data_IF_391553999743
#
_entry.id   IF_391553999743
#
_cell.length_a   1.000
_cell.length_b   1.000
_cell.length_c   1.000
_cell.angle_alpha   90.00
_cell.angle_beta   90.00
_cell.angle_gamma   90.00
#
_symmetry.space_group_name_H-M   'P 1'
#
loop_
_entity.id
_entity.type
_entity.pdbx_description
1 polymer ?
#
# COMPACT_ATOMS: atom_id res chain seq x y z
N UNK A 1 -46.17 29.26 34.95
CA UNK A 1 -45.59 28.49 34.82
C UNK A 1 -44.31 28.24 33.54
N UNK A 2 -43.14 28.25 34.79
CA UNK A 2 -42.18 27.96 34.34
C UNK A 2 -41.69 27.23 33.35
N UNK A 3 -41.63 27.26 32.00
CA UNK A 3 -41.14 26.16 30.90
C UNK A 3 -39.62 25.70 31.10
N UNK A 4 -39.32 24.86 31.28
CA UNK A 4 -37.47 24.27 31.56
C UNK A 4 -36.90 23.71 30.29
N UNK A 5 -36.42 25.13 29.11
CA UNK A 5 -36.03 24.43 28.09
C UNK A 5 -34.75 23.72 28.18
N UNK A 6 -34.81 22.15 28.35
CA UNK A 6 -33.87 21.22 27.97
C UNK A 6 -33.17 21.59 26.66
N UNK A 7 -31.98 21.99 26.70
CA UNK A 7 -30.91 21.82 25.97
C UNK A 7 -30.45 20.50 25.21
N UNK A 8 -30.52 19.60 24.79
CA UNK A 8 -30.07 18.27 24.76
C UNK A 8 -28.54 18.93 23.46
N UNK A 9 -27.45 19.04 24.48
CA UNK A 9 -25.95 18.89 23.81
C UNK A 9 -25.86 17.58 22.80
N UNK A 10 -26.10 17.22 21.88
CA UNK A 10 -26.07 16.28 20.67
C UNK A 10 -24.04 16.68 20.51
N UNK A 11 -23.41 16.04 21.21
CA UNK A 11 -22.07 16.20 21.08
C UNK A 11 -21.96 14.85 19.89
N UNK A 12 -21.64 15.46 18.56
CA UNK A 12 -21.45 14.81 17.44
C UNK A 12 -20.04 14.09 17.29
N UNK A 13 -19.51 12.89 18.11
CA UNK A 13 -18.16 12.55 18.03
C UNK A 13 -17.41 12.89 16.50
N UNK A 14 -17.26 13.07 16.47
CA UNK A 14 -16.41 13.43 14.50
C UNK A 14 -14.89 12.29 15.21
N UNK A 15 -15.29 11.26 14.70
CA UNK A 15 -14.01 10.31 14.82
C UNK A 15 -13.35 10.47 13.36
N UNK A 16 -12.35 11.73 13.61
CA UNK A 16 -11.50 11.72 12.58
C UNK A 16 -10.71 10.22 12.47
N UNK A 17 -11.18 9.84 11.38
CA UNK A 17 -10.37 8.26 10.97
C UNK A 17 -8.96 9.15 10.69
N UNK A 18 -8.06 8.65 11.48
CA UNK A 18 -6.78 9.06 11.02
C UNK A 18 -6.21 7.90 10.37
N UNK A 19 -5.96 8.36 9.28
CA UNK A 19 -5.44 7.35 8.49
C UNK A 19 -3.84 7.08 8.52
N UNK A 20 -3.66 6.31 9.71
CA UNK A 20 -2.12 5.98 10.02
C UNK A 20 -1.38 5.03 9.28
N UNK A 21 -0.12 5.45 9.21
CA UNK A 21 0.40 3.50 8.86
C UNK A 21 0.55 2.74 9.44
N UNK A 22 -0.17 1.31 9.00
CA UNK A 22 -0.27 0.29 9.31
C UNK A 22 0.92 -1.03 9.91
N UNK A 23 0.44 -1.57 11.18
CA UNK A 23 1.73 -2.36 11.17
C UNK A 23 2.73 -2.83 10.31
N UNK A 24 1.99 -3.98 9.05
CA UNK A 24 2.08 -4.81 8.55
C UNK A 24 3.37 -3.91 7.04
N UNK A 25 2.83 -2.28 6.76
CA UNK A 25 3.59 -1.37 6.18
C UNK A 25 4.60 -0.88 6.54
N UNK A 26 4.77 -0.43 8.23
CA UNK A 26 5.94 -0.39 8.82
C UNK A 26 7.02 -1.44 8.59
N UNK A 27 6.53 -2.50 8.66
CA UNK A 27 7.76 -4.12 8.81
C UNK A 27 8.09 -3.86 7.63
N UNK A 28 7.27 -4.12 6.37
CA UNK A 28 7.72 -3.74 4.87
C UNK A 28 8.37 -2.85 4.57
N UNK A 29 7.98 -1.41 4.87
CA UNK A 29 9.47 -0.66 4.92
C UNK A 29 10.79 -0.32 5.46
N UNK A 30 10.62 -0.88 6.51
CA UNK A 30 11.83 -1.33 7.24
C UNK A 30 12.33 -2.35 6.59
N UNK A 31 12.32 -3.37 6.24
CA UNK A 31 12.81 -4.70 5.46
C UNK A 31 13.02 -4.37 4.70
N UNK A 32 12.02 -3.24 3.57
CA UNK A 32 13.06 -2.96 2.48
C UNK A 32 14.00 -1.76 2.40
N UNK A 33 13.95 -1.00 3.26
CA UNK A 33 14.93 -0.11 3.39
C UNK A 33 16.16 -0.48 3.99
N UNK A 34 16.27 -1.64 5.05
CA UNK A 34 17.70 -2.12 5.30
C UNK A 34 18.30 -2.66 4.08
N UNK A 35 17.20 -3.98 3.27
CA UNK A 35 17.64 -4.35 1.99
C UNK A 35 18.61 -3.33 1.28
N UNK A 36 17.76 -1.92 1.09
CA UNK A 36 18.23 -0.49 0.18
C UNK A 36 19.43 0.03 0.73
N UNK A 37 19.73 -0.19 2.41
CA UNK A 37 21.37 0.40 2.89
C UNK A 37 22.30 -0.22 2.58
N UNK A 38 22.19 -2.01 2.85
CA UNK A 38 22.89 -2.93 2.51
C UNK A 38 23.40 -2.27 0.68
N UNK A 39 22.50 -2.18 0.25
CA UNK A 39 23.33 -1.84 -1.33
C UNK A 39 23.51 -0.31 -1.66
N UNK A 40 23.70 0.45 -0.79
CA UNK A 40 24.36 1.72 -0.62
C UNK A 40 22.99 2.70 -0.78
N UNK A 41 21.86 2.50 -0.89
CA UNK A 41 20.67 2.98 -1.47
C UNK A 41 19.75 4.12 -0.42
N UNK A 42 19.68 5.43 -1.30
CA UNK A 42 18.77 6.07 0.06
C UNK A 42 17.54 5.28 0.22
N UNK A 43 16.93 5.37 1.92
CA UNK A 43 15.64 4.84 2.15
C UNK A 43 14.63 5.19 1.58
N UNK A 44 13.16 4.34 1.41
CA UNK A 44 12.34 5.13 0.86
C UNK A 44 11.29 5.03 1.85
N UNK A 45 10.73 6.45 1.22
CA UNK A 45 9.53 6.87 1.88
C UNK A 45 8.19 6.52 1.98
N UNK A 46 7.13 6.17 2.92
CA UNK A 46 5.55 6.17 2.46
C UNK A 46 5.05 7.44 1.82
N UNK A 47 4.29 7.12 0.56
CA UNK A 47 3.53 8.23 0.60
C UNK A 47 2.18 7.10 0.62
N UNK A 48 1.15 8.32 1.77
CA UNK A 48 0.06 7.56 2.48
C UNK A 48 -1.61 7.45 0.87
N UNK A 49 -1.03 8.10 0.03
CA UNK A 49 -1.62 8.41 -1.08
C UNK A 49 -1.58 6.80 -1.98
N UNK A 50 -0.19 6.34 -1.97
CA UNK A 50 0.47 5.40 -2.57
C UNK A 50 -0.23 4.53 -2.13
N UNK A 51 -0.14 4.27 -0.74
CA UNK A 51 -0.68 3.17 0.16
C UNK A 51 -2.38 2.99 0.09
N UNK A 52 -3.19 3.74 0.01
CA UNK A 52 -4.85 4.29 -0.47
C UNK A 52 -4.59 3.59 -1.79
N UNK A 53 -3.63 3.64 -3.23
CA UNK A 53 -3.84 2.64 -4.53
C UNK A 53 -3.21 1.20 -4.33
N UNK A 54 -2.31 1.02 -3.28
CA UNK A 54 -2.03 0.06 -3.58
C UNK A 54 -3.08 -1.00 -2.67
N UNK A 55 -3.65 -0.32 -1.65
CA UNK A 55 -4.57 -1.33 -0.89
C UNK A 55 -5.78 -1.66 -1.95
N UNK A 56 -6.45 -0.73 -2.92
CA UNK A 56 -7.20 -0.83 -3.42
C UNK A 56 -7.00 -1.87 -4.92
N UNK A 57 -5.56 -1.61 -5.26
CA UNK A 57 -5.15 -2.72 -6.07
C UNK A 57 -5.08 -4.46 -5.27
N UNK A 58 -4.93 -4.33 -3.85
CA UNK A 58 -4.45 -5.38 -3.52
C UNK A 58 -5.96 -6.36 -3.12
N UNK A 59 -7.26 -5.04 -2.80
CA UNK A 59 -8.30 -5.83 -2.90
C UNK A 59 -9.22 -6.02 -4.42
N UNK A 60 -8.81 -5.33 -5.41
CA UNK A 60 -9.30 -5.51 -6.80
C UNK A 60 -8.99 -7.82 -7.07
N UNK A 61 -7.43 -8.20 -6.88
CA UNK A 61 -7.18 -8.87 -7.34
C UNK A 61 -7.47 -9.71 -5.93
N UNK A 62 -8.00 -9.55 -5.02
CA UNK A 62 -8.00 -10.43 -3.93
C UNK A 62 -9.98 -11.00 -4.06
N UNK A 63 -10.68 -9.57 -4.68
CA UNK A 63 -11.68 -10.14 -5.29
C UNK A 63 -11.71 -11.16 -6.53
N UNK A 64 -11.19 -11.27 -7.62
CA UNK A 64 -10.69 -11.72 -8.94
C UNK A 64 -10.07 -12.74 -8.55
N UNK A 65 -9.67 -13.20 -7.26
CA UNK A 65 -8.46 -14.33 -7.00
C UNK A 65 -7.18 -14.66 -7.63
N UNK A 66 -7.14 -13.42 -8.29
CA UNK A 66 -6.20 -13.53 -9.45
C UNK A 66 -4.92 -12.77 -9.11
N UNK A 67 -3.77 -13.02 -9.29
CA UNK A 67 -2.78 -11.83 -9.71
C UNK A 67 -2.47 -11.16 -10.81
N UNK A 68 -2.23 -9.96 -11.29
CA UNK A 68 -2.23 -9.74 -12.48
C UNK A 68 -2.06 -7.87 -11.99
N UNK A 69 -1.01 -7.58 -12.53
CA UNK A 69 -0.50 -6.09 -12.64
C UNK A 69 -1.50 -5.08 -13.44
N UNK A 70 -2.38 -5.78 -14.18
CA UNK A 70 -3.18 -5.26 -15.08
C UNK A 70 -4.67 -5.27 -14.48
N UNK A 71 -5.69 -4.45 -14.16
CA UNK A 71 -6.90 -4.60 -13.72
C UNK A 71 -8.15 -5.00 -14.89
N UNK A 72 -8.87 -5.08 -14.83
CA UNK A 72 -10.39 -5.59 -15.44
C UNK A 72 -10.90 -3.86 -15.37
N UNK A 73 -11.19 -3.37 -13.82
CA UNK A 73 -11.92 -2.24 -14.28
C UNK A 73 -11.19 -0.66 -14.41
N UNK A 74 -9.79 -0.94 -13.69
CA UNK A 74 -8.88 0.13 -13.78
C UNK A 74 -7.23 0.26 -15.01
N UNK A 75 -7.56 -1.07 -15.85
CA UNK A 75 -6.25 -1.49 -16.32
C UNK A 75 -4.98 -1.09 -15.10
N UNK A 76 -3.60 -0.73 -15.70
CA UNK A 76 -2.61 -0.85 -15.16
C UNK A 76 -2.95 0.09 -13.80
N UNK A 77 -1.80 -0.42 -12.63
CA UNK A 77 -2.08 0.47 -11.27
C UNK A 77 -1.65 2.00 -11.25
N UNK A 78 -0.86 1.73 -12.63
CA UNK A 78 0.04 3.45 -12.65
C UNK A 78 -1.46 4.46 -13.62
N UNK A 79 -2.41 4.06 -13.68
CA UNK A 79 -4.02 4.93 -13.82
C UNK A 79 -4.43 5.48 -12.99
N UNK A 80 -4.59 4.42 -11.47
CA UNK A 80 -4.68 4.93 -10.72
C UNK A 80 -3.99 6.52 -9.89
N UNK A 81 -2.57 5.94 -10.29
CA UNK A 81 -1.80 7.06 -9.45
C UNK A 81 -1.43 8.68 -10.31
N UNK A 82 -1.59 8.38 -11.71
CA UNK A 82 -2.24 9.73 -12.54
C UNK A 82 -3.59 10.21 -11.94
N UNK A 83 -4.55 9.08 -11.91
CA UNK A 83 -5.87 10.19 -11.76
C UNK A 83 -5.76 10.43 -10.57
N UNK A 84 -5.69 10.29 -9.29
CA UNK A 84 -4.79 10.78 -8.10
C UNK A 84 -3.68 12.33 -8.36
N UNK A 85 -3.58 12.54 -9.06
CA UNK A 85 -2.65 13.59 -9.64
C UNK A 85 -1.07 13.67 -9.12
N UNK A 86 -0.93 12.54 -8.49
CA UNK A 86 0.22 12.20 -8.05
C UNK A 86 1.11 12.27 -9.77
N UNK A 87 2.30 13.20 -9.66
CA UNK A 87 4.01 13.29 -10.45
C UNK A 87 4.54 11.98 -9.60
N UNK A 88 5.00 11.39 -11.57
CA UNK A 88 6.00 10.29 -11.39
C UNK A 88 6.83 10.56 -13.03
N UNK A 89 8.11 10.08 -12.85
CA UNK A 89 8.36 9.78 -14.04
C UNK A 89 8.99 8.08 -14.29
N UNK A 90 9.18 7.70 -13.32
CA UNK A 90 9.59 6.48 -12.83
C UNK A 90 8.97 5.87 -11.70
N UNK A 91 7.69 4.83 -12.24
CA UNK A 91 7.32 3.30 -11.47
C UNK A 91 7.50 2.29 -11.18
N UNK A 92 7.10 1.69 -10.50
CA UNK A 92 7.23 -0.14 -10.60
C UNK A 92 6.31 -0.51 -9.67
N UNK A 93 5.90 -1.82 -9.63
CA UNK A 93 5.39 -2.25 -8.97
C UNK A 93 5.74 -4.11 -8.97
N UNK A 94 5.02 -4.18 -7.08
CA UNK A 94 5.55 -5.55 -7.35
C UNK A 94 3.90 -6.17 -6.36
N UNK A 95 4.12 -7.25 -6.79
CA UNK A 95 2.59 -8.11 -6.48
C UNK A 95 3.08 -9.67 -6.12
N UNK A 96 2.19 -9.85 -4.92
CA UNK A 96 2.29 -11.43 -4.66
C UNK A 96 0.81 -11.78 -3.90
N UNK A 97 0.53 -13.16 -3.40
CA UNK A 97 -0.61 -13.78 -2.95
C UNK A 97 0.10 -14.86 -2.35
N UNK A 98 -0.51 -15.32 -1.15
CA UNK A 98 -0.51 -16.12 -0.76
C UNK A 98 0.72 -16.50 0.95
N UNK A 99 1.19 -15.36 0.97
CA UNK A 99 2.15 -14.95 1.66
C UNK A 99 1.57 -14.72 2.88
N UNK A 100 1.48 -15.18 4.48
CA UNK A 100 0.70 -14.70 5.72
C UNK A 100 1.45 -14.08 6.80
N UNK A 101 2.69 -13.27 6.29
CA UNK A 101 3.30 -12.35 6.99
C UNK A 101 4.21 -11.12 5.83
N UNK A 102 4.71 -10.17 6.65
CA UNK A 102 4.59 -8.95 6.01
C UNK A 102 6.46 -9.03 5.85
N UNK A 103 7.21 -9.55 6.35
CA UNK A 103 8.56 -10.29 6.56
C UNK A 103 8.71 -11.49 5.69
N UNK A 104 7.99 -12.33 5.58
CA UNK A 104 7.95 -13.41 4.11
C UNK A 104 7.46 -12.73 3.00
N UNK A 105 6.71 -12.16 3.14
CA UNK A 105 6.16 -11.44 1.20
C UNK A 105 7.28 -10.70 1.00
N UNK A 106 8.18 -9.88 1.63
CA UNK A 106 9.23 -9.23 1.51
C UNK A 106 10.71 -10.21 1.10
N UNK A 107 11.25 -11.45 1.75
CA UNK A 107 11.90 -12.07 1.60
C UNK A 107 11.83 -12.78 0.53
N UNK A 108 10.32 -13.40 0.04
CA UNK A 108 9.87 -14.06 -1.58
C UNK A 108 10.48 -12.81 -2.46
N UNK A 109 10.02 -11.78 -2.29
CA UNK A 109 10.40 -10.89 -3.49
C UNK A 109 11.95 -10.46 -3.70
N UNK A 110 12.82 -9.96 -2.06
CA UNK A 110 14.08 -10.47 -2.67
C UNK A 110 15.12 -11.78 -3.10
N UNK A 111 14.22 -12.58 -3.40
CA UNK A 111 14.63 -13.63 -3.61
C UNK A 111 14.37 -13.42 -5.33
N UNK A 112 13.77 -12.96 -5.90
CA UNK A 112 12.59 -12.67 -6.88
C UNK A 112 13.59 -11.67 -7.72
N UNK A 113 14.47 -11.95 -9.07
CA UNK A 113 15.32 -11.10 -9.56
C UNK A 113 14.64 -9.68 -9.95
N UNK A 114 13.49 -10.38 -10.70
CA UNK A 114 12.33 -9.27 -11.07
C UNK A 114 11.81 -8.18 -9.81
N UNK A 115 11.36 -8.43 -8.94
CA UNK A 115 10.91 -7.88 -7.72
C UNK A 115 11.93 -7.16 -7.09
N UNK A 116 12.95 -7.93 -6.83
CA UNK A 116 14.38 -7.29 -6.46
C UNK A 116 14.93 -5.83 -6.50
N UNK A 117 15.27 -5.89 -8.62
CA UNK A 117 15.58 -4.89 -9.21
C UNK A 117 14.58 -3.61 -8.48
N UNK A 118 12.89 -3.91 -8.62
CA UNK A 118 12.01 -2.91 -7.71
C UNK A 118 12.61 -2.62 -6.95
N UNK A 119 12.87 -3.22 -5.58
CA UNK A 119 13.16 -2.85 -4.39
C UNK A 119 14.76 -1.89 -4.48
N UNK A 120 15.44 -2.31 -5.49
CA UNK A 120 16.62 -1.44 -5.36
C UNK A 120 17.01 -0.42 -6.45
N UNK A 121 15.68 0.05 -7.04
CA UNK A 121 15.84 0.59 -8.16
C UNK A 121 16.22 2.03 -6.98
N UNK A 122 17.46 2.85 -7.48
CA UNK A 122 18.05 3.81 -7.32
C UNK A 122 17.46 5.07 -7.62
N UNK A 123 16.19 5.08 -8.36
CA UNK A 123 15.89 6.56 -8.28
C UNK A 123 14.25 6.82 -7.82
N UNK A 124 13.83 5.38 -7.09
CA UNK A 124 12.85 5.53 -6.49
C UNK A 124 12.84 6.05 -5.32
N UNK A 125 12.13 7.17 -4.78
CA UNK A 125 12.08 7.54 -3.37
C UNK A 125 10.83 7.43 -2.75
N UNK A 126 9.59 7.13 -3.05
CA UNK A 126 8.46 6.74 -2.50
C UNK A 126 7.99 5.24 -2.69
N UNK A 127 7.79 4.67 -1.53
CA UNK A 127 6.58 3.22 -1.43
C UNK A 127 5.11 3.55 -1.27
N UNK A 128 4.41 3.10 -1.98
CA UNK A 128 3.14 2.84 -1.42
C UNK A 128 3.06 1.17 -0.98
N UNK A 129 1.84 0.67 -0.13
CA UNK A 129 2.06 -0.83 0.37
C UNK A 129 0.61 -1.21 0.51
N UNK A 130 0.04 -2.26 0.12
CA UNK A 130 -1.29 -2.15 -0.08
C UNK A 130 -1.72 -4.19 0.55
N UNK A 131 -2.23 -4.54 1.30
CA UNK A 131 -2.92 -5.78 1.89
C UNK A 131 -3.99 -5.58 1.67
N UNK A 132 -4.96 -7.26 1.08
CA UNK A 132 -6.06 -7.10 1.40
C UNK A 132 -6.15 -9.25 1.51
N UNK A 133 -7.35 -9.22 1.72
CA UNK A 133 -7.60 -10.66 1.43
C UNK A 133 -8.60 -11.30 0.48
N UNK A 134 -8.97 -12.60 0.26
CA UNK A 134 -10.18 -12.93 -0.15
C UNK A 134 -11.17 -13.38 0.72
N UNK A 135 -12.02 -14.16 -0.06
CA UNK A 135 -13.31 -14.80 1.03
C UNK A 135 -13.00 -16.39 1.89
N UNK A 136 -11.46 -16.41 1.18
CA UNK A 136 -10.97 -17.60 1.73
C UNK A 136 -9.90 -17.46 2.61
N UNK A 137 -9.51 -16.00 2.85
CA UNK A 137 -8.68 -15.55 3.80
C UNK A 137 -6.99 -15.60 3.35
N UNK A 138 -7.10 -16.00 1.54
CA UNK A 138 -5.75 -15.63 0.85
C UNK A 138 -5.52 -14.42 0.97
N UNK A 139 -3.98 -14.23 1.39
CA UNK A 139 -3.86 -12.57 1.40
C UNK A 139 -3.07 -12.47 0.16
N UNK A 140 -2.94 -10.67 -0.35
CA UNK A 140 -2.39 -10.22 -1.60
C UNK A 140 -2.19 -8.98 -1.09
N UNK A 141 -0.62 -8.99 -1.99
CA UNK A 141 0.25 -8.16 -1.36
C UNK A 141 0.72 -6.89 -2.76
N UNK A 142 0.63 -5.72 -2.46
CA UNK A 142 1.32 -4.91 -2.96
C UNK A 142 2.05 -3.91 -2.82
N UNK A 143 3.17 -3.64 -3.64
CA UNK A 143 4.10 -2.56 -3.62
C UNK A 143 4.18 -1.63 -4.36
N UNK A 144 4.32 -0.58 -4.34
CA UNK A 144 4.04 0.65 -5.61
C UNK A 144 4.84 1.31 -5.21
N UNK A 145 6.07 2.02 -6.40
CA UNK A 145 7.52 2.60 -6.14
C UNK A 145 7.24 3.69 -7.08
N UNK A 146 7.87 4.83 -6.85
CA UNK A 146 7.91 5.82 -7.96
C UNK A 146 9.19 6.88 -7.44
N UNK A 147 9.45 7.88 -7.92
CA UNK A 147 10.68 8.97 -7.94
C UNK A 147 10.22 10.18 -7.58
#
# INVERSE_FOLDING_TARGET
>A
MKRKFFIILILIFLSTLSFGIEDYQKIILKEVNIEREKNHLKPLKIDSRLNKIAVIKAKDMAKDKKMSHTSKKFGATFNLIKKENIHFTKAAENIASGHKTPEFVVERWLKSKGHRKNILGKDYRFIGIGKASDNEGKLYWVQIFIN
#
